data_IF_622321891239
#
_entry.id   IF_622321891239
#
_cell.length_a   1.000
_cell.length_b   1.000
_cell.length_c   1.000
_cell.angle_alpha   90.00
_cell.angle_beta   90.00
_cell.angle_gamma   90.00
#
_symmetry.space_group_name_H-M   'P 1'
#
loop_
_entity.id
_entity.type
_entity.pdbx_description
1 polymer ?
#
# COMPACT_ATOMS: atom_id res chain seq x y z
N UNK A 1 -3.42 1.87 9.69
CA UNK A 1 -3.08 0.99 8.24
C UNK A 1 -1.85 2.02 7.70
N UNK A 2 -0.99 1.26 6.74
CA UNK A 2 0.39 1.18 6.73
C UNK A 2 0.83 2.69 5.75
N UNK A 3 -0.28 3.50 5.29
CA UNK A 3 0.79 4.86 4.56
C UNK A 3 1.09 4.92 3.92
N UNK A 4 0.43 3.86 2.65
CA UNK A 4 1.04 3.56 1.01
C UNK A 4 -0.86 4.06 0.53
N UNK A 5 -0.13 4.58 -0.09
CA UNK A 5 -1.77 5.40 -1.35
C UNK A 5 -2.00 4.89 -2.34
N UNK A 6 -2.94 4.35 -3.04
CA UNK A 6 -3.42 3.50 -4.09
C UNK A 6 -4.09 3.58 -4.15
N UNK A 7 -4.95 3.45 -5.76
CA UNK A 7 -6.07 2.73 -6.39
C UNK A 7 -6.47 1.15 -6.73
N UNK A 8 -7.60 0.96 -6.20
CA UNK A 8 -8.17 -0.37 -6.94
C UNK A 8 -8.29 0.27 -8.63
N UNK A 9 -8.18 -0.83 -9.04
CA UNK A 9 -8.27 -0.31 -10.72
C UNK A 9 -9.06 -1.92 -11.55
N UNK A 10 -9.82 -1.96 -12.15
CA UNK A 10 -10.54 -2.93 -13.26
C UNK A 10 -9.18 -3.18 -14.00
N UNK A 11 -9.05 -4.68 -13.78
CA UNK A 11 -8.11 -5.26 -15.17
C UNK A 11 -8.82 -6.30 -16.19
N UNK A 12 -8.78 -7.39 -16.69
CA UNK A 12 -8.89 -7.60 -18.10
C UNK A 12 -9.82 -8.73 -16.91
N UNK A 13 -11.13 -9.33 -17.49
CA UNK A 13 -12.14 -9.96 -17.10
C UNK A 13 -12.94 -9.34 -15.60
N UNK A 14 -12.55 -8.54 -15.16
CA UNK A 14 -13.52 -7.45 -13.98
C UNK A 14 -14.93 -7.00 -14.54
N UNK A 15 -15.72 -7.27 -15.54
CA UNK A 15 -17.11 -7.54 -16.43
C UNK A 15 -18.21 -6.22 -15.19
N UNK A 16 -17.32 -5.14 -14.69
CA UNK A 16 -18.06 -4.09 -13.73
C UNK A 16 -18.33 -4.44 -12.19
N UNK A 17 -17.26 -5.25 -11.89
CA UNK A 17 -16.93 -6.03 -10.35
C UNK A 17 -16.74 -4.28 -9.43
N UNK A 18 -17.91 -4.14 -8.20
CA UNK A 18 -17.05 -3.61 -7.31
C UNK A 18 -16.06 -3.61 -6.41
N UNK A 19 -16.21 -4.74 -6.35
CA UNK A 19 -14.17 -4.61 -6.05
C UNK A 19 -13.28 -5.65 -7.11
N UNK A 20 -13.04 -4.60 -8.05
CA UNK A 20 -11.64 -5.05 -9.41
C UNK A 20 -10.77 -5.86 -8.83
N UNK A 21 -9.88 -6.86 -9.10
CA UNK A 21 -8.74 -7.55 -9.30
C UNK A 21 -7.52 -6.98 -9.22
N UNK A 22 -7.49 -5.63 -9.53
CA UNK A 22 -6.00 -4.67 -9.72
C UNK A 22 -5.72 -4.02 -8.95
N UNK A 23 -4.62 -3.28 -9.18
CA UNK A 23 -4.29 -1.60 -8.74
C UNK A 23 -3.98 -1.49 -9.36
N UNK A 24 -3.63 0.03 -9.47
CA UNK A 24 -2.93 0.92 -10.22
C UNK A 24 -2.11 1.45 -9.17
N UNK A 25 -0.27 1.71 -9.53
CA UNK A 25 0.72 2.43 -9.06
C UNK A 25 1.21 3.62 -9.98
N UNK A 26 1.68 4.29 -9.60
CA UNK A 26 1.82 5.82 -10.45
C UNK A 26 3.65 6.26 -9.69
N UNK A 27 4.49 6.58 -10.32
CA UNK A 27 5.72 7.15 -9.79
C UNK A 27 5.67 8.48 -9.73
N UNK A 28 4.62 9.41 -10.42
CA UNK A 28 5.04 10.85 -10.59
C UNK A 28 4.99 11.70 -9.25
N UNK A 29 4.05 11.13 -8.01
CA UNK A 29 4.23 11.94 -6.86
C UNK A 29 5.60 12.18 -5.93
N UNK A 30 6.21 10.84 -6.34
CA UNK A 30 7.33 10.36 -5.32
C UNK A 30 8.36 10.58 -5.83
N UNK A 31 8.54 10.80 -7.18
CA UNK A 31 9.84 11.34 -8.16
C UNK A 31 9.93 12.58 -7.82
N UNK A 32 8.58 13.55 -8.07
CA UNK A 32 8.57 15.08 -7.22
C UNK A 32 9.26 15.59 -6.08
N UNK A 33 9.22 14.00 -5.25
CA UNK A 33 9.82 14.64 -3.81
C UNK A 33 10.72 14.40 -3.73
N UNK A 34 11.61 13.35 -5.02
CA UNK A 34 13.64 13.46 -5.39
C UNK A 34 13.69 11.78 -5.44
N UNK A 35 12.69 10.80 -5.03
CA UNK A 35 13.40 9.55 -5.09
C UNK A 35 13.98 9.11 -6.58
N UNK A 36 14.54 8.20 -6.51
CA UNK A 36 15.30 7.72 -7.28
C UNK A 36 15.26 5.80 -7.72
N UNK A 37 15.75 5.36 -8.42
CA UNK A 37 15.18 3.92 -8.81
C UNK A 37 15.14 3.16 -7.70
N UNK A 38 16.48 3.11 -6.94
CA UNK A 38 16.70 2.44 -5.43
C UNK A 38 15.19 2.52 -4.44
N UNK A 39 14.82 4.28 -4.49
CA UNK A 39 13.93 3.95 -3.81
C UNK A 39 12.58 3.48 -3.99
N UNK A 40 12.54 3.44 -5.52
CA UNK A 40 11.36 2.57 -6.31
C UNK A 40 11.52 1.00 -6.08
N UNK A 41 12.48 0.30 -5.65
CA UNK A 41 12.95 -0.57 -5.20
C UNK A 41 12.32 -1.25 -3.90
N UNK A 42 12.65 -0.04 -2.98
CA UNK A 42 12.41 -0.77 -1.51
C UNK A 42 10.57 -0.09 -1.38
N UNK A 43 10.11 0.74 -2.37
CA UNK A 43 8.72 1.07 -2.23
C UNK A 43 7.84 -0.17 -2.69
N UNK A 44 8.78 -0.95 -3.97
CA UNK A 44 7.98 -2.44 -4.23
C UNK A 44 8.02 -3.08 -3.12
N UNK A 45 8.91 -3.18 -2.05
CA UNK A 45 9.07 -4.58 -1.33
C UNK A 45 8.04 -3.86 -0.12
N UNK A 46 7.99 -3.03 0.35
CA UNK A 46 7.12 -2.41 0.85
C UNK A 46 5.46 -2.59 0.43
N UNK A 47 4.97 -2.43 -1.30
CA UNK A 47 4.37 -2.90 -1.66
C UNK A 47 4.10 -5.09 -1.38
N UNK A 48 5.02 -5.43 -1.96
CA UNK A 48 4.63 -6.76 -1.68
C UNK A 48 4.77 -7.20 -0.28
N UNK A 49 5.49 -6.38 0.70
CA UNK A 49 4.95 -6.76 2.20
C UNK A 49 3.35 -7.05 2.58
N UNK A 50 2.95 -5.22 2.20
CA UNK A 50 1.32 -5.36 2.11
C UNK A 50 0.65 -6.64 1.26
N UNK A 51 0.66 -6.96 0.67
CA UNK A 51 0.07 -8.02 -0.39
C UNK A 51 0.32 -9.41 0.34
N UNK A 52 1.81 -9.53 1.36
CA UNK A 52 1.70 -11.35 1.93
C UNK A 52 0.65 -10.38 2.92
N UNK A 53 1.05 -9.65 3.91
CA UNK A 53 -0.06 -9.09 4.76
C UNK A 53 -1.60 -9.21 4.95
N UNK A 54 -2.23 -8.73 3.61
CA UNK A 54 -3.10 -8.81 3.00
C UNK A 54 -3.39 -10.24 2.67
N UNK A 55 -2.74 -11.04 2.39
CA UNK A 55 -2.79 -12.29 1.97
C UNK A 55 -3.13 -13.83 3.17
N UNK A 56 -2.13 -13.30 4.14
CA UNK A 56 -2.41 -13.51 5.76
C UNK A 56 -4.02 -13.45 5.91
N UNK A 57 -4.37 -12.49 6.28
CA UNK A 57 -5.19 -11.67 6.76
C UNK A 57 -6.53 -12.15 5.65
N UNK A 58 -6.77 -12.44 4.78
CA UNK A 58 -7.88 -13.40 4.06
C UNK A 58 -7.49 -14.80 4.22
N UNK A 59 -6.68 -15.40 4.58
CA UNK A 59 -7.07 -16.66 4.51
C UNK A 59 -7.25 -16.83 5.99
N UNK A 60 -6.81 -16.41 7.39
CA UNK A 60 -7.08 -16.42 8.47
C UNK A 60 -8.66 -16.05 8.67
N UNK A 61 -9.23 -14.64 8.27
CA UNK A 61 -10.67 -14.21 8.17
C UNK A 61 -11.79 -14.66 7.05
N UNK A 62 -10.91 -15.27 6.40
CA UNK A 62 -11.52 -15.40 4.88
C UNK A 62 -12.32 -14.61 4.08
N UNK A 63 -12.56 -14.25 3.06
CA UNK A 63 -12.91 -13.55 1.97
C UNK A 63 -13.97 -12.37 1.88
N UNK A 64 -15.13 -12.56 2.78
CA UNK A 64 -16.10 -11.62 3.70
C UNK A 64 -15.48 -10.39 4.17
N UNK A 65 -16.04 -9.41 3.09
CA UNK A 65 -15.19 -7.97 3.82
C UNK A 65 -15.23 -7.61 5.49
N UNK A 66 -16.26 -7.99 5.74
CA UNK A 66 -16.80 -7.21 7.06
C UNK A 66 -15.47 -8.47 8.28
N UNK A 67 -15.66 -9.57 7.93
CA UNK A 67 -14.16 -10.65 8.65
C UNK A 67 -13.04 -10.24 8.16
N UNK A 68 -12.79 -9.62 6.61
CA UNK A 68 -11.42 -9.53 6.88
C UNK A 68 -11.06 -8.02 7.16
N UNK A 69 -12.18 -7.21 7.40
CA UNK A 69 -11.80 -5.54 8.09
C UNK A 69 -11.50 -6.16 9.64
N UNK A 70 -12.33 -7.19 10.35
CA UNK A 70 -11.82 -7.54 11.50
C UNK A 70 -10.06 -7.97 11.51
N UNK A 71 -9.44 -8.63 10.97
CA UNK A 71 -8.34 -9.13 11.05
C UNK A 71 -7.02 -7.95 10.43
N UNK A 72 -7.75 -6.52 10.62
CA UNK A 72 -6.63 -5.26 9.87
C UNK A 72 -6.86 -4.53 11.09
N UNK A 73 -7.56 -4.63 12.04
CA UNK A 73 -7.43 -3.66 13.44
C UNK A 73 -7.01 -5.14 14.26
N UNK A 74 -5.90 -3.83 15.30
CA UNK A 74 -4.35 -3.59 15.69
C UNK A 74 -3.84 -5.04 15.20
N UNK A 75 -3.42 -5.44 13.95
CA UNK A 75 -2.71 -6.24 13.53
C UNK A 75 -1.32 -5.30 13.57
N UNK A 76 -0.57 -6.50 13.85
CA UNK A 76 1.34 -5.62 14.43
C UNK A 76 1.72 -5.60 12.85
N UNK A 77 1.84 -6.16 12.14
CA UNK A 77 2.43 -6.73 10.63
C UNK A 77 2.20 -5.24 10.00
N UNK A 78 0.81 -4.64 9.96
CA UNK A 78 0.27 -3.44 9.56
C UNK A 78 0.83 -2.09 10.47
N UNK A 79 1.12 -2.50 11.45
CA UNK A 79 1.60 -0.81 12.37
C UNK A 79 3.12 -1.23 12.25
N UNK A 80 4.30 -2.09 12.08
CA UNK A 80 5.29 -2.80 11.62
C UNK A 80 5.59 -1.42 10.52
N UNK A 81 4.81 -1.94 9.33
CA UNK A 81 4.89 -1.76 7.57
C UNK A 81 4.24 -0.29 7.57
N UNK A 82 3.76 0.25 8.43
CA UNK A 82 3.44 2.05 9.22
C UNK A 82 4.76 2.30 8.96
N UNK A 83 5.15 2.17 10.04
CA UNK A 83 6.17 2.99 10.74
C UNK A 83 7.69 2.89 9.77
N UNK A 84 7.43 2.03 9.13
CA UNK A 84 9.08 1.57 8.10
C UNK A 84 8.42 2.83 6.89
N UNK A 85 7.19 2.80 6.06
CA UNK A 85 6.74 3.36 5.67
C UNK A 85 7.37 5.41 5.74
N UNK A 86 6.22 5.61 7.10
CA UNK A 86 6.73 6.69 7.15
C UNK A 86 7.76 7.49 7.52
N UNK A 87 8.76 6.33 8.17
CA UNK A 87 10.48 6.80 8.60
C UNK A 87 11.44 6.37 6.62
N UNK A 88 10.61 5.80 5.95
CA UNK A 88 11.44 6.05 4.51
C UNK A 88 10.34 7.37 4.36
N UNK A 89 9.40 7.63 4.01
CA UNK A 89 8.94 8.82 3.54
C UNK A 89 9.46 10.26 4.37
N UNK A 90 9.75 10.29 5.39
CA UNK A 90 10.19 11.50 6.22
C UNK A 90 11.51 11.89 5.71
N UNK A 91 12.42 10.69 4.80
CA UNK A 91 13.69 11.47 4.50
C UNK A 91 13.83 12.28 2.83
N UNK A 92 12.42 13.17 2.66
CA UNK A 92 12.57 13.23 1.27
C UNK A 92 11.12 14.98 1.60
N UNK A 93 12.15 15.66 1.03
CA UNK A 93 11.60 16.95 1.10
C UNK A 93 10.02 17.18 0.53
N UNK A 94 9.18 17.79 0.83
CA UNK A 94 7.76 17.99 0.26
C UNK A 94 7.64 19.15 -0.19
N UNK A 95 7.35 19.13 -1.56
CA UNK A 95 7.43 20.32 -2.99
C UNK A 95 6.34 21.07 -2.27
N UNK A 96 6.25 22.44 -2.02
CA UNK A 96 5.25 23.34 -1.95
C UNK A 96 5.05 24.13 -0.64
N UNK A 97 5.80 23.71 0.45
CA UNK A 97 6.20 24.62 1.53
C UNK A 97 7.57 24.38 1.85
N UNK A 98 7.80 25.58 2.39
CA UNK A 98 8.94 26.13 2.88
C UNK A 98 9.05 25.78 4.17
N UNK A 99 9.74 24.42 4.59
CA UNK A 99 9.82 24.11 5.94
C UNK A 99 11.38 25.05 6.12
#
# INVERSE_FOLDING_TARGET
MCHITLNKTAIFGDNGAISPGGVRIGTPAMTSRGCLESDFETMADFLYRAAQITSAVKRDHGKLQKEFLKGLHNNKDIIDLRNRVEAFAAQFAMPGFDD
#
